data_IF_265415707664
#
_entry.id   IF_265415707664
#
_cell.length_a   1.000
_cell.length_b   1.000
_cell.length_c   1.000
_cell.angle_alpha   90.00
_cell.angle_beta   90.00
_cell.angle_gamma   90.00
#
_symmetry.space_group_name_H-M   'P 1'
#
loop_
_entity.id
_entity.type
_entity.pdbx_description
1 polymer ?
#
# COMPACT_ATOMS: atom_id res chain seq x y z
N UNK A 1 -0.45 -51.49 52.39
CA UNK A 1 -1.69 -50.86 52.51
C UNK A 1 -1.25 -49.52 52.68
N UNK A 2 -1.37 -48.75 51.76
CA UNK A 2 -1.65 -47.01 51.75
C UNK A 2 -1.22 -46.10 53.39
N UNK A 3 -0.68 -45.22 53.45
CA UNK A 3 -0.13 -43.75 52.54
C UNK A 3 0.80 -43.00 53.58
N UNK A 4 1.29 -42.15 52.88
CA UNK A 4 1.85 -40.94 53.21
C UNK A 4 0.51 -39.84 53.27
N UNK A 5 1.42 -39.15 55.01
CA UNK A 5 0.98 -37.37 54.75
C UNK A 5 1.23 -37.06 55.77
N UNK A 6 1.64 -35.49 56.17
CA UNK A 6 1.98 -34.17 54.53
C UNK A 6 2.12 -33.39 56.01
N UNK A 7 3.71 -32.55 55.72
CA UNK A 7 3.68 -31.33 56.24
C UNK A 7 3.51 -29.91 55.48
N UNK A 8 3.03 -29.35 55.86
CA UNK A 8 2.60 -28.12 55.47
C UNK A 8 3.63 -27.62 55.30
N UNK A 9 4.53 -26.87 53.73
CA UNK A 9 5.79 -25.83 53.52
C UNK A 9 4.62 -24.67 53.09
N UNK A 10 4.55 -23.66 53.62
CA UNK A 10 4.13 -22.46 53.50
C UNK A 10 3.78 -22.18 52.08
N UNK A 11 2.97 -21.61 51.08
CA UNK A 11 3.23 -21.08 50.01
C UNK A 11 3.62 -19.67 49.66
N UNK A 12 4.63 -20.18 49.20
CA UNK A 12 5.32 -18.91 48.10
C UNK A 12 4.53 -18.82 47.04
N UNK A 13 3.45 -17.59 46.88
CA UNK A 13 2.71 -17.54 45.98
C UNK A 13 3.81 -16.88 44.52
N UNK A 14 4.28 -17.01 44.21
CA UNK A 14 5.11 -16.87 42.89
C UNK A 14 3.71 -16.23 41.88
N UNK A 15 3.43 -14.43 41.85
CA UNK A 15 3.17 -13.71 40.82
C UNK A 15 3.30 -13.84 39.68
N UNK A 16 3.34 -14.69 38.83
CA UNK A 16 3.84 -14.95 37.50
C UNK A 16 3.59 -13.57 36.59
N UNK A 17 4.54 -12.73 36.62
CA UNK A 17 4.25 -11.45 36.02
C UNK A 17 3.92 -11.87 34.72
N UNK A 18 2.98 -12.15 33.96
CA UNK A 18 2.90 -11.65 32.85
C UNK A 18 3.08 -10.49 32.20
N UNK A 19 3.72 -10.57 31.55
CA UNK A 19 4.66 -8.80 30.81
C UNK A 19 3.50 -8.99 29.40
N UNK A 20 2.51 -8.31 29.91
CA UNK A 20 1.36 -7.70 29.02
C UNK A 20 2.06 -7.83 27.42
N UNK A 21 2.10 -8.38 26.49
CA UNK A 21 2.39 -7.56 24.83
C UNK A 21 1.68 -6.42 24.95
N UNK A 22 2.55 -5.22 25.61
CA UNK A 22 2.45 -4.16 24.60
C UNK A 22 1.67 -4.16 23.49
N UNK A 23 1.16 -3.95 23.12
CA UNK A 23 0.85 -3.60 21.45
C UNK A 23 1.26 -2.57 20.71
N UNK A 24 2.22 -2.33 20.03
CA UNK A 24 3.04 -0.87 19.57
C UNK A 24 1.80 -0.03 18.97
N UNK A 25 1.59 0.89 19.62
CA UNK A 25 0.24 1.79 18.85
C UNK A 25 0.69 1.94 17.35
N UNK A 26 1.97 2.04 16.72
CA UNK A 26 1.87 2.04 15.35
C UNK A 26 2.78 0.76 15.13
N UNK A 27 2.58 -0.07 13.60
CA UNK A 27 3.49 -1.49 13.29
C UNK A 27 4.35 -0.80 13.08
N UNK A 28 4.84 0.41 12.00
CA UNK A 28 6.00 0.68 11.69
C UNK A 28 5.49 2.21 12.07
N UNK A 29 6.92 3.06 12.73
CA UNK A 29 7.51 4.79 12.49
C UNK A 29 8.50 5.05 12.19
N UNK A 30 8.52 6.09 11.25
CA UNK A 30 9.21 6.81 10.24
C UNK A 30 9.26 8.11 10.90
N UNK A 31 10.37 8.35 11.80
CA UNK A 31 10.31 10.27 11.99
C UNK A 31 11.96 10.66 11.01
N UNK A 32 11.81 11.71 10.52
CA UNK A 32 12.68 13.04 9.80
C UNK A 32 13.89 11.26 9.12
N UNK A 33 13.31 10.69 8.41
CA UNK A 33 13.94 9.52 7.44
C UNK A 33 15.16 10.02 6.48
N UNK A 34 16.49 9.95 6.46
CA UNK A 34 17.18 10.56 5.22
C UNK A 34 18.20 9.65 5.26
N UNK A 35 18.57 9.42 3.82
CA UNK A 35 19.27 8.67 3.19
C UNK A 35 19.88 9.80 1.74
N UNK A 36 21.39 9.44 1.78
CA UNK A 36 22.19 10.30 1.26
C UNK A 36 22.96 8.80 0.34
N UNK A 37 23.19 9.14 -1.07
CA UNK A 37 24.07 8.36 -1.54
C UNK A 37 25.20 9.51 -2.28
N UNK A 38 26.21 9.23 -2.55
CA UNK A 38 27.12 10.33 -3.27
C UNK A 38 26.80 11.80 -3.08
N UNK A 39 26.68 12.23 -1.97
CA UNK A 39 25.85 13.75 -1.43
C UNK A 39 24.69 13.87 -2.61
N UNK A 40 23.95 13.12 -2.96
CA UNK A 40 22.28 13.16 -3.64
C UNK A 40 21.32 12.58 -2.43
N UNK A 41 20.51 13.55 -1.38
CA UNK A 41 19.74 12.88 -0.88
C UNK A 41 18.33 12.12 -1.63
N UNK A 42 18.07 10.90 -1.42
CA UNK A 42 17.23 9.92 -1.95
C UNK A 42 15.93 9.41 -1.12
N UNK A 43 16.46 9.86 0.11
CA UNK A 43 14.83 10.14 1.14
C UNK A 43 15.70 11.07 1.99
N UNK A 44 14.35 11.95 2.09
CA UNK A 44 14.77 13.51 2.65
C UNK A 44 13.95 14.14 3.55
N UNK A 45 13.78 13.67 5.07
CA UNK A 45 13.05 13.98 5.91
C UNK A 45 12.32 13.31 5.86
N UNK A 46 11.60 11.80 5.79
CA UNK A 46 10.09 11.22 5.92
C UNK A 46 10.02 10.88 6.85
N UNK A 47 8.55 11.30 7.03
CA UNK A 47 7.98 10.83 8.10
C UNK A 47 6.40 10.18 8.00
N UNK A 48 6.30 9.59 8.73
CA UNK A 48 5.07 9.03 8.42
C UNK A 48 5.00 7.65 9.47
N UNK A 49 3.58 7.42 9.67
CA UNK A 49 3.16 6.03 10.69
C UNK A 49 2.38 5.05 9.63
N UNK A 50 2.39 3.64 10.27
CA UNK A 50 1.29 2.55 9.70
C UNK A 50 0.64 1.85 11.14
N UNK A 51 -0.56 2.07 11.06
CA UNK A 51 -1.63 1.26 12.07
C UNK A 51 -1.00 -0.53 11.61
N UNK A 52 -1.16 -0.90 12.85
CA UNK A 52 -1.29 -2.41 13.06
C UNK A 52 -2.75 -2.90 12.27
N UNK A 53 -2.69 -3.78 11.31
CA UNK A 53 -3.38 -4.66 10.74
C UNK A 53 -3.81 -3.25 9.72
N UNK A 54 -3.32 -2.61 9.19
CA UNK A 54 -3.65 -1.91 7.63
C UNK A 54 -2.47 -2.40 6.41
N UNK A 55 -3.36 -1.90 5.38
CA UNK A 55 -2.93 -1.90 4.54
C UNK A 55 -3.09 -0.99 3.65
N UNK A 56 -0.76 -0.45 3.75
CA UNK A 56 -0.45 0.69 3.93
C UNK A 56 0.52 0.58 2.10
N UNK A 57 0.10 1.13 1.62
CA UNK A 57 0.98 1.61 0.02
C UNK A 57 2.03 3.19 -0.14
N UNK A 58 3.17 2.69 -0.40
CA UNK A 58 3.62 3.77 -0.66
C UNK A 58 3.96 4.54 -2.22
N UNK A 59 3.61 4.91 -2.89
CA UNK A 59 3.21 5.29 -4.28
C UNK A 59 4.19 6.26 -4.78
N UNK A 60 4.75 6.34 -5.84
CA UNK A 60 5.71 7.50 -6.08
C UNK A 60 6.15 7.04 -7.64
N UNK A 61 6.82 7.95 -8.75
CA UNK A 61 7.49 7.72 -9.42
C UNK A 61 8.76 6.89 -9.39
N UNK A 62 9.17 5.95 -9.98
CA UNK A 62 10.67 5.44 -9.91
C UNK A 62 11.60 6.64 -9.71
N UNK A 63 12.51 6.35 -8.64
CA UNK A 63 13.46 7.15 -8.01
C UNK A 63 12.70 8.27 -7.15
N UNK A 64 11.70 7.84 -6.49
CA UNK A 64 11.56 8.88 -5.34
C UNK A 64 11.86 8.10 -4.21
N UNK A 65 12.74 7.04 -4.29
CA UNK A 65 13.25 6.34 -2.87
C UNK A 65 12.39 5.43 -1.84
N UNK A 66 11.15 5.25 -2.94
CA UNK A 66 10.22 4.01 -1.93
C UNK A 66 11.23 2.39 -2.04
N UNK A 67 11.53 2.22 -2.40
CA UNK A 67 12.73 0.72 -2.51
C UNK A 67 13.84 0.88 -1.12
N UNK A 68 14.38 2.27 -0.97
CA UNK A 68 15.54 2.65 -0.06
C UNK A 68 14.95 2.89 1.13
N UNK A 69 13.17 3.37 0.82
CA UNK A 69 12.98 3.51 2.76
C UNK A 69 12.37 1.87 3.01
N UNK A 70 12.00 1.45 2.57
CA UNK A 70 11.79 0.00 2.28
C UNK A 70 13.00 -1.07 3.15
N UNK A 71 13.92 -1.28 2.30
CA UNK A 71 14.73 -1.77 2.64
C UNK A 71 15.22 -1.27 4.09
N UNK A 72 15.52 0.21 4.56
CA UNK A 72 16.17 0.42 5.68
C UNK A 72 15.07 -0.04 6.65
N UNK A 73 13.38 -0.22 6.42
CA UNK A 73 12.43 -0.74 7.21
C UNK A 73 12.64 -2.22 7.40
N UNK A 74 13.38 -2.91 6.45
CA UNK A 74 13.70 -4.21 6.13
C UNK A 74 15.15 -4.64 7.38
N UNK A 75 15.82 -3.62 7.32
CA UNK A 75 16.87 -4.07 7.77
C UNK A 75 18.11 -4.07 7.25
N UNK A 76 17.85 -3.69 5.94
CA UNK A 76 19.36 -3.78 4.90
C UNK A 76 19.57 -2.99 5.04
N UNK A 77 19.58 -1.46 5.09
CA UNK A 77 20.04 -0.31 4.79
C UNK A 77 20.15 0.33 6.41
N UNK A 78 21.29 0.98 6.49
CA UNK A 78 21.25 2.26 7.91
C UNK A 78 20.87 3.48 7.25
N UNK A 79 19.89 4.01 8.08
CA UNK A 79 19.50 5.67 7.52
C UNK A 79 21.15 6.04 7.99
N UNK A 80 21.04 7.45 7.29
CA UNK A 80 21.92 8.54 7.59
C UNK A 80 21.87 8.99 8.75
N UNK A 81 20.28 9.86 8.89
CA UNK A 81 19.24 10.34 10.01
C UNK A 81 18.13 9.75 9.82
N UNK A 82 17.45 10.11 10.96
CA UNK A 82 15.85 9.84 11.23
C UNK A 82 16.14 8.56 12.36
N UNK A 83 15.10 8.61 12.44
CA UNK A 83 14.59 7.04 13.83
C UNK A 83 13.57 6.59 12.91
N UNK A 84 14.01 4.89 13.05
CA UNK A 84 12.84 4.17 12.69
C UNK A 84 12.47 2.86 13.45
N UNK A 85 11.31 2.37 13.81
CA UNK A 85 10.67 1.81 14.41
C UNK A 85 9.96 0.58 13.91
N UNK A 86 10.17 -0.58 13.76
CA UNK A 86 9.07 -1.67 13.12
C UNK A 86 8.76 -2.85 13.88
N UNK A 87 7.63 -2.72 14.25
CA UNK A 87 6.88 -3.63 15.11
C UNK A 87 7.51 -3.33 16.70
N UNK A 88 7.79 -1.67 16.86
CA UNK A 88 8.88 -1.57 18.07
C UNK A 88 9.88 -1.47 17.99
N UNK A 89 10.41 -2.19 17.60
CA UNK A 89 12.39 -2.97 17.03
C UNK A 89 12.71 -1.16 16.64
N UNK A 90 13.90 -1.31 16.51
CA UNK A 90 15.05 -1.05 15.55
C UNK A 90 15.58 -1.86 14.50
N UNK A 91 15.38 -1.40 12.89
CA UNK A 91 15.47 -2.80 11.95
C UNK A 91 16.77 -3.06 11.90
N UNK A 92 17.61 -2.16 12.09
CA UNK A 92 18.88 -2.63 12.13
C UNK A 92 19.73 -2.83 13.41
N UNK A 93 19.76 -3.04 14.48
CA UNK A 93 20.49 -2.93 15.69
C UNK A 93 19.17 -4.28 16.02
N UNK A 94 18.06 -4.41 16.17
CA UNK A 94 17.39 -5.61 16.85
C UNK A 94 16.57 -6.53 15.85
N UNK A 95 17.82 -6.54 14.47
CA UNK A 95 17.21 -7.27 13.01
C UNK A 95 17.33 -9.05 13.51
N UNK A 96 18.03 -9.24 14.83
CA UNK A 96 17.51 -10.96 14.61
C UNK A 96 16.53 -10.70 15.50
N UNK A 97 15.49 -10.55 16.37
CA UNK A 97 15.04 -10.26 16.99
C UNK A 97 13.26 -10.22 16.00
N UNK A 98 13.70 -8.97 15.20
CA UNK A 98 12.26 -8.45 14.11
C UNK A 98 11.99 -9.13 13.23
N UNK A 99 13.39 -10.04 12.37
CA UNK A 99 13.40 -10.93 11.52
C UNK A 99 12.29 -11.76 11.16
N UNK A 100 12.47 -12.61 12.37
CA UNK A 100 11.19 -13.26 12.48
C UNK A 100 9.90 -13.25 12.57
N UNK A 101 9.28 -12.14 12.59
CA UNK A 101 8.15 -11.45 13.07
C UNK A 101 7.44 -10.55 11.43
N UNK A 102 8.20 -10.77 10.51
CA UNK A 102 8.37 -9.76 9.47
C UNK A 102 8.53 -10.98 8.32
N UNK A 103 7.60 -10.50 7.28
CA UNK A 103 7.41 -11.37 5.92
C UNK A 103 8.20 -10.58 4.47
N UNK A 104 9.31 -10.80 3.81
CA UNK A 104 9.58 -9.99 2.61
C UNK A 104 8.98 -10.58 1.32
N UNK A 105 8.62 -10.34 0.34
CA UNK A 105 8.54 -10.54 -1.10
C UNK A 105 9.97 -10.03 -1.75
N UNK A 106 10.75 -10.50 -2.23
CA UNK A 106 11.78 -10.08 -3.09
C UNK A 106 11.78 -10.02 -4.28
N UNK A 107 11.98 -9.05 -4.74
CA UNK A 107 11.27 -8.26 -6.24
C UNK A 107 11.90 -9.07 -7.39
N UNK A 108 12.96 -9.83 -7.49
CA UNK A 108 12.94 -10.79 -8.51
C UNK A 108 13.91 -11.52 -8.18
N UNK A 109 14.60 -13.04 -8.34
CA UNK A 109 15.73 -13.51 -7.98
C UNK A 109 15.77 -14.07 -6.66
N UNK A 110 16.72 -14.64 -6.05
CA UNK A 110 16.85 -15.59 -4.47
C UNK A 110 16.43 -16.97 -4.84
N UNK A 111 15.61 -17.63 -5.58
CA UNK A 111 15.53 -19.15 -5.67
C UNK A 111 16.17 -19.49 -6.75
N UNK A 112 17.24 -21.02 -6.11
CA UNK A 112 17.69 -21.56 -7.10
C UNK A 112 17.02 -22.12 -8.38
N UNK A 113 17.10 -21.85 -9.57
CA UNK A 113 16.45 -22.12 -10.93
C UNK A 113 15.86 -23.70 -10.94
N UNK A 114 16.44 -24.20 -9.94
CA UNK A 114 16.25 -25.81 -10.49
C UNK A 114 15.19 -26.21 -9.23
N UNK A 115 15.13 -25.94 -8.01
CA UNK A 115 14.06 -25.78 -6.77
C UNK A 115 12.35 -25.96 -7.56
N UNK A 116 11.58 -26.65 -6.97
CA UNK A 116 10.65 -27.12 -7.33
C UNK A 116 9.64 -25.52 -6.73
N UNK A 117 8.33 -25.28 -6.78
CA UNK A 117 7.54 -23.94 -5.84
C UNK A 117 7.23 -24.73 -4.55
N UNK A 118 7.13 -26.38 -4.25
CA UNK A 118 6.91 -27.07 -3.36
C UNK A 118 7.75 -27.10 -2.01
N UNK A 119 9.48 -27.57 -2.84
CA UNK A 119 10.51 -27.62 -2.21
C UNK A 119 10.82 -26.14 -1.45
N UNK A 120 10.70 -25.17 -2.39
CA UNK A 120 10.76 -23.65 -1.60
C UNK A 120 10.16 -23.44 -0.26
N UNK A 121 9.13 -23.72 -0.43
CA UNK A 121 7.81 -23.43 0.26
C UNK A 121 8.49 -24.02 1.52
N UNK A 122 8.60 -25.57 1.12
CA UNK A 122 9.49 -26.47 2.32
C UNK A 122 10.50 -26.13 3.24
N UNK A 123 11.76 -25.63 2.26
CA UNK A 123 12.43 -24.79 2.77
C UNK A 123 12.77 -23.21 4.05
N UNK A 124 11.93 -23.02 3.01
CA UNK A 124 11.52 -21.30 3.90
C UNK A 124 10.50 -21.77 5.42
N UNK A 125 10.28 -22.70 4.94
CA UNK A 125 9.46 -22.88 6.45
C UNK A 125 10.35 -23.74 7.47
N UNK A 126 10.94 -24.31 7.03
CA UNK A 126 12.40 -25.05 8.22
C UNK A 126 13.24 -23.83 8.82
N UNK A 127 12.93 -22.71 8.46
CA UNK A 127 13.56 -21.64 9.59
C UNK A 127 13.19 -21.28 9.91
N UNK A 128 11.62 -21.11 10.23
CA UNK A 128 10.88 -20.58 11.55
C UNK A 128 10.03 -21.88 11.91
N UNK A 129 10.20 -21.70 13.74
CA UNK A 129 9.57 -22.66 14.97
C UNK A 129 8.32 -22.91 14.40
N UNK A 130 7.05 -21.90 14.11
CA UNK A 130 5.96 -21.89 13.76
C UNK A 130 5.48 -21.08 12.25
N UNK A 131 6.14 -21.89 11.28
CA UNK A 131 5.74 -22.03 9.84
C UNK A 131 4.09 -22.19 9.25
N UNK A 132 3.64 -21.46 8.59
CA UNK A 132 2.33 -21.81 7.82
C UNK A 132 2.96 -23.68 7.19
N UNK A 133 1.72 -23.83 7.49
CA UNK A 133 1.34 -25.24 6.35
C UNK A 133 2.10 -25.11 4.70
N UNK A 134 3.40 -25.42 4.39
CA UNK A 134 3.60 -25.69 2.67
C UNK A 134 2.77 -25.77 1.88
N UNK A 135 1.54 -27.07 2.53
CA UNK A 135 1.16 -27.51 1.44
C UNK A 135 -0.47 -26.17 1.08
N UNK A 136 -1.01 -26.04 2.58
CA UNK A 136 -2.03 -25.20 2.69
C UNK A 136 -1.55 -23.79 1.81
N UNK A 137 -0.68 -23.50 2.07
CA UNK A 137 0.16 -22.36 1.35
C UNK A 137 -0.04 -22.35 -0.19
N UNK A 138 0.23 -23.57 -0.94
CA UNK A 138 -0.08 -23.90 -1.94
C UNK A 138 -1.34 -23.74 -2.83
N UNK A 139 -2.50 -23.83 -1.89
CA UNK A 139 -3.86 -23.95 -2.25
C UNK A 139 -4.35 -22.37 -1.73
N UNK A 140 -3.85 -21.53 -1.01
CA UNK A 140 -4.31 -20.22 -0.87
C UNK A 140 -3.13 -19.57 -1.87
N UNK A 141 -1.97 -19.74 -2.41
CA UNK A 141 -1.85 -19.14 -3.31
C UNK A 141 -1.91 -19.33 -4.50
N UNK A 142 -2.82 -20.44 -4.53
CA UNK A 142 -3.62 -20.85 -6.03
C UNK A 142 -2.18 -21.60 -7.18
N UNK A 143 -1.35 -22.15 -6.85
CA UNK A 143 -0.31 -22.38 -7.22
C UNK A 143 -0.16 -24.16 -6.90
N UNK A 144 -1.21 -24.91 -6.95
CA UNK A 144 -1.11 -26.09 -6.10
C UNK A 144 -0.85 -27.36 -7.51
N UNK A 145 -1.43 -26.91 -8.34
CA UNK A 145 -0.98 -26.88 -9.89
C UNK A 145 0.26 -27.33 -10.41
N UNK A 146 1.11 -26.33 -10.11
CA UNK A 146 2.43 -26.60 -10.61
C UNK A 146 3.62 -26.36 -9.25
N UNK A 147 2.74 -27.10 -7.85
CA UNK A 147 3.70 -27.51 -7.20
C UNK A 147 4.89 -28.08 -7.44
N UNK A 148 4.84 -28.89 -8.42
CA UNK A 148 6.15 -29.60 -8.89
C UNK A 148 7.15 -28.88 -9.94
N UNK A 149 6.44 -27.75 -10.14
CA UNK A 149 7.07 -27.64 -11.35
C UNK A 149 8.62 -26.39 -11.20
N UNK A 150 9.51 -26.61 -12.05
CA UNK A 150 11.10 -25.72 -11.44
C UNK A 150 10.90 -24.23 -11.25
N UNK A 151 11.21 -23.80 -10.39
CA UNK A 151 11.07 -22.02 -10.57
C UNK A 151 11.44 -21.29 -11.85
N UNK A 152 12.55 -22.20 -12.74
CA UNK A 152 12.57 -21.30 -13.66
C UNK A 152 11.74 -21.69 -15.51
N UNK A 153 10.44 -22.25 -14.38
CA UNK A 153 9.86 -22.99 -15.75
C UNK A 153 8.22 -22.30 -14.94
N UNK A 154 8.44 -21.32 -14.38
CA UNK A 154 7.08 -21.14 -13.64
C UNK A 154 7.12 -19.58 -14.68
N UNK A 155 5.58 -19.01 -15.05
CA UNK A 155 5.22 -17.68 -15.45
C UNK A 155 5.60 -16.89 -14.47
N UNK A 156 5.80 -15.13 -15.21
CA UNK A 156 5.84 -14.38 -14.05
C UNK A 156 4.74 -14.39 -12.60
N UNK A 157 3.66 -14.62 -13.14
CA UNK A 157 2.92 -14.40 -12.31
C UNK A 157 2.49 -15.47 -11.02
N UNK A 158 3.07 -17.06 -11.60
CA UNK A 158 3.42 -17.94 -10.65
C UNK A 158 4.95 -17.66 -9.94
N UNK A 159 5.54 -16.62 -10.20
CA UNK A 159 6.64 -17.12 -9.65
C UNK A 159 6.07 -15.52 -8.11
N UNK A 160 5.72 -14.54 -8.70
CA UNK A 160 5.23 -13.51 -8.01
C UNK A 160 4.16 -14.26 -6.52
N UNK A 161 3.44 -15.33 -6.79
CA UNK A 161 2.30 -16.07 -5.95
C UNK A 161 3.43 -16.67 -5.26
N UNK A 162 4.40 -17.46 -5.56
CA UNK A 162 5.81 -17.98 -4.82
C UNK A 162 6.29 -17.32 -3.89
N UNK A 163 7.07 -16.17 -4.54
CA UNK A 163 7.14 -15.23 -3.92
C UNK A 163 6.24 -14.21 -2.63
N UNK A 164 5.24 -14.59 -2.31
CA UNK A 164 4.05 -14.03 -1.42
C UNK A 164 4.00 -15.05 -1.02
N UNK A 165 3.98 -16.08 -1.50
CA UNK A 165 4.49 -17.53 -0.33
C UNK A 165 5.47 -17.76 0.65
N UNK A 166 6.34 -17.34 0.27
CA UNK A 166 7.46 -16.69 0.73
C UNK A 166 7.57 -15.72 2.10
N UNK A 167 7.07 -14.93 2.00
CA UNK A 167 7.05 -14.06 2.53
C UNK A 167 5.89 -14.09 3.68
N UNK A 168 5.13 -15.02 3.51
CA UNK A 168 3.67 -15.55 4.39
C UNK A 168 4.54 -16.81 5.18
N UNK A 169 5.35 -17.47 4.67
CA UNK A 169 5.57 -18.44 5.58
C UNK A 169 6.34 -18.74 6.98
N UNK A 170 6.43 -17.72 7.44
CA UNK A 170 6.94 -17.53 8.65
C UNK A 170 5.73 -17.01 9.40
N UNK A 171 4.44 -17.25 9.32
CA UNK A 171 2.97 -15.96 10.08
C UNK A 171 3.47 -15.01 10.42
N UNK A 172 3.98 -13.96 9.58
CA UNK A 172 4.56 -12.30 9.87
C UNK A 172 3.66 -11.56 10.27
N UNK A 173 3.60 -11.00 11.31
CA UNK A 173 2.88 -9.90 11.95
C UNK A 173 2.99 -8.73 10.79
N UNK A 174 3.48 -8.58 9.99
CA UNK A 174 4.18 -7.12 9.31
C UNK A 174 4.88 -8.20 7.88
N UNK A 175 4.01 -7.90 6.67
CA UNK A 175 4.45 -7.92 5.34
C UNK A 175 4.88 -6.97 4.55
N UNK A 176 6.05 -7.03 3.89
CA UNK A 176 6.72 -6.27 3.10
C UNK A 176 6.05 -6.59 1.74
N UNK A 177 5.82 -6.15 0.93
CA UNK A 177 5.14 -6.61 -0.44
C UNK A 177 5.87 -5.08 -1.85
N UNK A 178 6.91 -5.51 -2.08
CA UNK A 178 7.79 -4.45 -3.34
C UNK A 178 7.07 -5.20 -4.40
N UNK A 179 5.95 -4.23 -5.35
CA UNK A 179 5.20 -4.65 -6.76
C UNK A 179 4.93 -6.29 -6.69
N UNK A 180 4.08 -6.24 -5.82
CA UNK A 180 3.57 -8.11 -5.62
C UNK A 180 3.03 -8.20 -6.84
N UNK A 181 2.08 -7.08 -7.92
CA UNK A 181 1.60 -7.90 -8.64
C UNK A 181 2.44 -7.57 -10.56
N UNK A 182 3.45 -7.28 -9.85
CA UNK A 182 4.36 -6.98 -11.02
C UNK A 182 4.29 -7.77 -11.96
N UNK A 183 4.02 -8.03 -13.06
CA UNK A 183 4.36 -8.86 -14.17
C UNK A 183 3.02 -9.81 -14.77
N UNK A 184 1.60 -9.75 -13.39
CA UNK A 184 0.50 -10.37 -13.33
C UNK A 184 -0.57 -9.87 -14.71
N UNK A 185 -1.02 -10.69 -15.37
CA UNK A 185 -2.01 -10.45 -16.01
C UNK A 185 -3.35 -9.59 -15.18
N UNK A 186 -4.56 -8.97 -15.42
CA UNK A 186 -5.34 -8.52 -14.99
C UNK A 186 -6.29 -9.48 -14.16
N UNK A 187 -6.69 -11.06 -14.22
CA UNK A 187 -7.20 -11.66 -14.03
C UNK A 187 -6.31 -12.39 -12.71
N UNK A 188 -4.83 -12.31 -12.95
CA UNK A 188 -4.08 -13.17 -11.52
C UNK A 188 -3.93 -12.17 -10.50
N UNK A 189 -3.49 -10.80 -10.99
CA UNK A 189 -3.54 -9.32 -10.14
C UNK A 189 -4.71 -9.07 -8.81
N UNK A 190 -6.54 -9.47 -9.47
CA UNK A 190 -7.38 -9.53 -8.65
C UNK A 190 -7.22 -10.69 -7.55
N UNK A 191 -7.02 -12.14 -8.29
CA UNK A 191 -6.83 -12.90 -7.24
C UNK A 191 -5.81 -13.13 -6.25
N UNK A 192 -4.43 -11.97 -6.72
CA UNK A 192 -3.45 -11.57 -5.75
C UNK A 192 -3.90 -11.14 -4.54
N UNK A 193 -5.01 -10.01 -5.27
CA UNK A 193 -5.30 -8.85 -4.17
C UNK A 193 -6.72 -9.47 -3.19
N UNK A 194 -7.04 -10.51 -3.58
CA UNK A 194 -7.70 -11.07 -2.71
C UNK A 194 -6.90 -12.02 -1.73
N UNK A 195 -5.66 -12.26 -2.21
CA UNK A 195 -4.98 -12.95 -0.61
C UNK A 195 -4.46 -11.96 0.08
N UNK A 196 -4.42 -10.55 -0.48
CA UNK A 196 -3.72 -9.48 0.52
C UNK A 196 -4.62 -9.06 1.25
N UNK A 197 -6.27 -8.83 1.08
CA UNK A 197 -7.76 -8.55 1.92
C UNK A 197 -7.44 -9.76 2.50
N UNK A 198 -6.96 -11.15 2.40
CA UNK A 198 -7.69 -11.78 3.43
C UNK A 198 -6.10 -12.17 4.62
N UNK A 199 -4.62 -11.14 4.46
CA UNK A 199 -4.27 -11.26 5.26
C UNK A 199 -4.46 -9.72 6.15
N UNK A 200 -5.42 -8.35 5.96
CA UNK A 200 -5.63 -7.94 6.42
C UNK A 200 -6.70 -8.02 7.23
N UNK A 201 -8.03 -9.21 7.29
CA UNK A 201 -8.45 -9.99 7.48
C UNK A 201 -8.16 -10.63 8.80
N UNK A 202 -7.13 -11.00 8.63
CA UNK A 202 -6.42 -11.93 9.63
C UNK A 202 -5.32 -11.16 10.56
N UNK A 203 -5.84 -9.51 10.57
CA UNK A 203 -4.93 -8.53 11.07
C UNK A 203 -3.17 -8.51 11.06
N UNK A 204 -3.02 -9.25 9.99
CA UNK A 204 -1.35 -8.75 9.27
C UNK A 204 -1.38 -7.41 8.84
N UNK A 205 -0.22 -6.87 9.27
CA UNK A 205 0.03 -5.28 8.95
C UNK A 205 0.37 -5.83 7.58
N UNK A 206 -0.04 -5.04 6.12
CA UNK A 206 1.00 -5.09 4.85
C UNK A 206 1.28 -3.53 4.38
N UNK A 207 3.15 -3.53 4.36
CA UNK A 207 3.39 -2.41 3.52
C UNK A 207 3.50 -3.05 2.17
N UNK A 208 2.80 -2.62 1.21
CA UNK A 208 3.06 -2.21 0.15
C UNK A 208 3.70 -0.92 -1.03
N UNK A 209 4.50 -1.56 -1.60
CA UNK A 209 4.88 -0.91 -3.05
C UNK A 209 4.81 -1.02 -4.05
N UNK A 210 3.67 -0.11 -4.82
CA UNK A 210 3.32 -0.02 -5.96
C UNK A 210 3.75 1.39 -6.77
N UNK A 211 3.56 1.21 -8.14
CA UNK A 211 3.28 2.24 -9.31
C UNK A 211 1.70 2.34 -10.22
N UNK A 212 0.92 0.93 -9.58
CA UNK A 212 -0.22 0.67 -10.58
C UNK A 212 -1.29 1.40 -8.99
N UNK A 213 -1.51 2.21 -9.06
CA UNK A 213 -2.71 3.12 -8.79
C UNK A 213 -4.08 2.78 -8.24
N UNK A 214 -4.63 1.76 -9.17
CA UNK A 214 -5.95 1.13 -9.05
C UNK A 214 -5.32 -0.19 -8.01
N UNK A 215 -3.91 -0.74 -7.76
CA UNK A 215 -4.04 -1.71 -6.74
C UNK A 215 -3.68 -1.30 -5.49
N UNK A 216 -3.18 0.44 -5.42
CA UNK A 216 -3.56 1.33 -4.22
C UNK A 216 -5.01 1.97 -3.63
N UNK A 217 -5.54 1.69 -4.93
CA UNK A 217 -7.28 2.39 -4.64
C UNK A 217 -7.80 0.90 -4.16
N UNK A 218 -7.91 -0.02 -4.32
CA UNK A 218 -8.26 -1.62 -4.25
C UNK A 218 -8.15 -2.42 -3.11
N UNK A 219 -6.81 -1.56 -2.62
CA UNK A 219 -6.44 -2.70 -1.20
C UNK A 219 -6.00 -1.38 -0.29
N UNK A 220 -5.02 -0.46 -0.15
CA UNK A 220 -4.83 0.48 0.80
C UNK A 220 -5.83 1.16 1.59
N UNK A 221 -5.74 0.72 2.96
CA UNK A 221 -5.78 1.82 4.11
C UNK A 221 -6.07 2.78 3.67
N UNK A 222 -4.63 3.28 3.84
CA UNK A 222 -4.22 4.76 3.68
C UNK A 222 -2.53 4.43 2.27
N UNK A 223 -2.39 5.59 1.58
CA UNK A 223 -1.10 5.49 0.73
C UNK A 223 -0.38 7.01 1.37
N UNK A 224 0.89 6.91 0.78
CA UNK A 224 1.87 7.74 0.77
C UNK A 224 1.79 7.90 -0.48
N UNK A 225 2.20 9.27 -0.79
CA UNK A 225 2.15 9.71 -2.21
C UNK A 225 4.02 10.18 -2.30
N UNK A 226 4.94 9.49 -2.43
CA UNK A 226 6.18 10.16 -2.26
C UNK A 226 6.82 10.44 -3.84
N UNK A 227 7.73 11.69 -3.65
CA UNK A 227 8.19 11.94 -4.75
C UNK A 227 9.50 12.94 -4.40
N UNK A 228 10.73 12.39 -5.07
CA UNK A 228 12.09 12.96 -5.08
C UNK A 228 12.67 12.72 -3.42
N UNK A 229 12.30 12.02 -3.13
CA UNK A 229 12.22 11.65 -1.24
C UNK A 229 11.63 11.82 -0.44
N UNK A 230 10.72 12.65 -0.48
CA UNK A 230 9.74 13.56 0.05
C UNK A 230 8.43 12.88 0.31
N UNK A 231 7.65 13.44 1.18
CA UNK A 231 6.34 13.05 1.00
C UNK A 231 5.75 14.27 0.84
N UNK A 232 5.08 13.68 -0.39
CA UNK A 232 3.75 14.58 -0.26
C UNK A 232 2.20 14.74 -0.45
N UNK A 233 1.70 13.66 0.01
CA UNK A 233 0.68 13.48 0.87
C UNK A 233 0.60 12.12 1.17
N UNK A 234 -0.38 12.40 2.42
CA UNK A 234 -0.76 10.99 2.96
C UNK A 234 -2.11 11.13 3.48
N UNK A 235 -2.68 10.06 2.69
CA UNK A 235 -4.03 10.19 3.33
C UNK A 235 -4.95 8.56 2.84
N UNK A 236 -6.04 8.24 2.99
CA UNK A 236 -6.95 7.31 2.39
C UNK A 236 -7.01 7.44 0.95
N UNK A 237 -7.47 6.79 0.04
CA UNK A 237 -7.33 6.36 -1.41
C UNK A 237 -8.47 7.49 -1.42
N UNK A 238 -8.97 7.61 -1.11
CA UNK A 238 -10.50 8.67 -1.15
C UNK A 238 -10.66 10.31 -0.55
N UNK A 239 -10.29 10.02 0.62
CA UNK A 239 -9.17 11.64 0.94
C UNK A 239 -8.27 12.18 0.33
N UNK A 240 -7.42 11.04 -0.53
CA UNK A 240 -6.66 12.12 -1.92
C UNK A 240 -7.05 11.93 -2.90
N UNK A 241 -8.48 11.50 -3.56
CA UNK A 241 -8.93 11.93 -4.66
C UNK A 241 -9.96 13.06 -4.57
N UNK A 242 -10.52 12.99 -3.15
CA UNK A 242 -10.84 14.68 -2.66
C UNK A 242 -9.92 15.64 -2.43
N UNK A 243 -8.82 15.34 -2.37
CA UNK A 243 -7.41 16.69 -1.93
C UNK A 243 -7.32 17.29 -3.65
N UNK A 244 -8.22 16.89 -4.60
CA UNK A 244 -7.47 17.66 -5.85
C UNK A 244 -9.23 17.72 -6.37
N UNK A 245 -9.10 18.93 -7.08
CA UNK A 245 -10.22 19.65 -7.53
C UNK A 245 -11.51 18.25 -8.19
N UNK A 246 -12.67 18.59 -7.68
CA UNK A 246 -13.52 17.92 -8.71
C UNK A 246 -14.48 18.42 -10.10
N UNK A 247 -14.28 17.53 -10.63
CA UNK A 247 -14.70 17.81 -12.30
C UNK A 247 -16.00 17.04 -12.71
N UNK A 248 -16.33 17.97 -13.87
CA UNK A 248 -17.38 17.11 -14.66
C UNK A 248 -16.49 16.46 -15.83
N UNK A 249 -16.30 15.05 -16.07
CA UNK A 249 -16.23 14.86 -17.73
C UNK A 249 -16.96 14.00 -18.07
N UNK A 250 -16.79 14.62 -19.32
CA UNK A 250 -18.00 13.90 -20.30
C UNK A 250 -17.71 13.31 -21.76
N UNK A 251 -18.10 12.57 -22.37
CA UNK A 251 -18.24 12.16 -23.90
C UNK A 251 -19.37 12.36 -24.81
N UNK A 252 -19.23 13.19 -26.07
CA UNK A 252 -20.45 13.71 -26.68
C UNK A 252 -19.97 12.90 -27.99
N UNK A 253 -21.05 12.29 -29.03
CA UNK A 253 -21.68 12.10 -30.14
C UNK A 253 -22.32 13.03 -31.01
N UNK A 254 -22.07 13.78 -31.91
CA UNK A 254 -20.56 14.56 -32.39
C UNK A 254 -19.76 14.90 -31.37
N UNK A 255 -18.82 15.33 -32.04
CA UNK A 255 -17.69 16.10 -31.09
C UNK A 255 -18.40 17.47 -31.32
N UNK A 256 -18.21 18.21 -30.33
CA UNK A 256 -19.27 19.60 -30.59
C UNK A 256 -17.95 20.70 -29.90
N UNK A 257 -17.92 21.86 -30.33
CA UNK A 257 -16.61 23.11 -30.10
C UNK A 257 -17.16 23.33 -28.35
N UNK A 258 -15.70 23.34 -27.71
CA UNK A 258 -15.11 23.59 -26.26
C UNK A 258 -16.15 25.42 -26.03
N UNK A 259 -16.48 26.08 -26.92
CA UNK A 259 -16.85 27.69 -26.99
C UNK A 259 -18.01 27.03 -26.65
N UNK A 260 -18.73 26.67 -27.19
CA UNK A 260 -20.10 26.45 -27.17
C UNK A 260 -20.59 25.62 -26.17
N UNK A 261 -20.06 24.83 -25.47
CA UNK A 261 -19.64 24.19 -24.19
C UNK A 261 -19.68 25.19 -23.06
N UNK A 262 -19.13 26.06 -23.14
CA UNK A 262 -18.58 27.14 -22.01
C UNK A 262 -19.70 28.29 -22.58
N UNK A 263 -19.71 28.62 -23.41
CA UNK A 263 -21.10 29.71 -23.83
C UNK A 263 -22.64 28.37 -22.99
N UNK A 264 -23.16 27.97 -23.57
CA UNK A 264 -24.15 26.46 -23.23
C UNK A 264 -24.07 26.88 -21.46
N UNK A 265 -23.52 26.48 -21.42
CA UNK A 265 -23.69 26.50 -19.63
C UNK A 265 -22.77 27.74 -18.86
N UNK A 266 -22.95 28.71 -19.08
CA UNK A 266 -23.07 30.24 -18.43
C UNK A 266 -21.70 30.06 -18.32
N UNK A 267 -20.39 28.98 -18.34
CA UNK A 267 -19.08 29.05 -17.71
C UNK A 267 -18.22 29.66 -18.78
N UNK A 268 -17.20 30.28 -17.54
CA UNK A 268 -15.74 31.24 -18.39
C UNK A 268 -14.76 30.24 -19.34
N UNK A 269 -14.54 30.32 -20.23
CA UNK A 269 -13.94 29.71 -21.33
C UNK A 269 -12.51 28.08 -20.81
N UNK A 270 -12.15 29.31 -19.49
CA UNK A 270 -11.03 28.88 -18.90
C UNK A 270 -11.31 27.55 -18.09
N UNK A 271 -12.62 27.02 -17.92
CA UNK A 271 -13.17 26.11 -17.13
C UNK A 271 -13.60 25.15 -17.98
N UNK A 272 -13.81 24.62 -19.38
CA UNK A 272 -13.87 24.06 -20.49
C UNK A 272 -12.53 23.66 -20.91
N UNK A 273 -12.21 22.59 -20.81
CA UNK A 273 -11.11 22.26 -21.67
C UNK A 273 -11.66 20.90 -22.42
N UNK A 274 -10.94 20.87 -23.60
CA UNK A 274 -11.25 19.36 -24.61
C UNK A 274 -9.85 18.71 -24.54
N UNK A 275 -9.76 17.57 -24.01
CA UNK A 275 -8.83 16.49 -23.54
C UNK A 275 -8.37 15.69 -25.13
N UNK A 276 -9.45 15.35 -25.64
CA UNK A 276 -9.59 14.82 -27.31
C UNK A 276 -10.49 15.39 -28.25
N UNK A 277 -10.87 14.46 -29.43
CA UNK A 277 -12.37 14.07 -29.87
C UNK A 277 -13.11 14.10 -29.49
N UNK A 278 -14.14 14.42 -28.65
CA UNK A 278 -15.61 13.92 -28.32
C UNK A 278 -15.35 14.10 -26.77
N UNK A 279 -14.74 14.33 -25.68
CA UNK A 279 -14.21 14.02 -24.53
C UNK A 279 -13.95 16.00 -24.10
N UNK A 280 -14.49 16.10 -22.87
CA UNK A 280 -14.58 17.42 -22.43
C UNK A 280 -14.61 16.96 -20.96
N UNK A 281 -13.42 18.27 -19.75
CA UNK A 281 -13.44 18.31 -18.56
C UNK A 281 -13.93 19.72 -18.01
N UNK A 282 -15.12 19.51 -17.49
CA UNK A 282 -15.31 20.87 -16.75
C UNK A 282 -14.48 21.19 -15.20
N UNK A 283 -14.18 22.23 -15.14
CA UNK A 283 -13.44 22.49 -13.76
C UNK A 283 -14.07 22.86 -12.72
N UNK A 284 -15.26 22.26 -12.89
CA UNK A 284 -16.46 22.75 -11.89
C UNK A 284 -16.86 22.22 -10.36
N UNK A 285 -17.49 21.83 -9.67
CA UNK A 285 -18.22 21.49 -8.11
C UNK A 285 -18.87 20.49 -9.02
N UNK A 286 -18.49 19.38 -8.97
CA UNK A 286 -20.29 18.12 -9.92
C UNK A 286 -21.48 18.21 -8.76
N UNK A 287 -21.71 19.20 -8.62
CA UNK A 287 -23.50 19.12 -8.14
C UNK A 287 -24.58 18.62 -8.84
N UNK A 288 -25.35 18.09 -8.72
CA UNK A 288 -26.92 17.13 -9.36
C UNK A 288 -27.44 18.12 -10.13
N UNK A 289 -27.55 19.88 -9.79
CA UNK A 289 -27.84 21.05 -10.54
C UNK A 289 -27.00 20.82 -11.79
N UNK A 290 -25.80 20.86 -12.10
CA UNK A 290 -24.91 21.09 -12.92
C UNK A 290 -24.88 20.03 -13.74
N UNK A 291 -24.86 18.76 -13.21
CA UNK A 291 -25.13 17.26 -14.51
C UNK A 291 -26.25 17.71 -14.55
N UNK A 292 -27.30 17.80 -14.46
CA UNK A 292 -28.90 18.39 -14.98
C UNK A 292 -28.69 19.14 -16.35
N UNK A 293 -28.23 20.59 -15.86
CA UNK A 293 -27.91 21.46 -16.93
C UNK A 293 -27.33 21.12 -18.35
N UNK A 294 -26.13 20.60 -17.88
CA UNK A 294 -25.47 20.46 -19.03
C UNK A 294 -26.12 18.62 -19.45
N UNK A 295 -26.88 18.06 -19.02
CA UNK A 295 -27.28 17.22 -19.82
C UNK A 295 -28.80 17.70 -20.68
N UNK A 296 -29.49 18.66 -20.59
CA UNK A 296 -30.19 19.60 -20.31
C UNK A 296 -29.69 20.50 -21.98
N UNK A 297 -28.78 21.22 -21.71
CA UNK A 297 -28.28 21.41 -22.83
C UNK A 297 -27.82 20.98 -24.27
N UNK A 298 -27.22 19.47 -24.00
CA UNK A 298 -26.86 18.70 -25.05
C UNK A 298 -28.16 18.07 -25.61
N UNK A 299 -29.06 18.00 -24.76
CA UNK A 299 -30.74 17.57 -25.72
C UNK A 299 -31.03 18.78 -26.36
N UNK A 300 -30.78 20.00 -26.22
CA UNK A 300 -31.18 21.12 -26.76
C UNK A 300 -30.31 21.22 -28.36
N UNK A 301 -29.22 20.69 -27.84
CA UNK A 301 -28.11 20.80 -29.31
C UNK A 301 -28.73 19.28 -29.92
N UNK A 302 -29.47 18.74 -29.54
CA UNK A 302 -29.55 17.34 -30.15
C UNK A 302 -28.09 16.36 -30.72
N UNK A 303 -27.06 16.35 -29.44
CA UNK A 303 -25.85 15.82 -29.27
C UNK A 303 -26.29 14.85 -28.23
N UNK A 304 -25.85 13.55 -28.60
CA UNK A 304 -25.39 12.39 -27.76
C UNK A 304 -24.84 12.42 -26.73
N UNK A 305 -24.78 12.76 -25.31
CA UNK A 305 -23.95 12.07 -24.08
C UNK A 305 -23.71 11.30 -24.07
N UNK A 306 -22.30 10.02 -24.06
CA UNK A 306 -22.12 8.78 -24.55
C UNK A 306 -21.88 8.17 -23.20
N UNK A 307 -20.99 9.39 -22.68
CA UNK A 307 -20.51 9.16 -21.13
C UNK A 307 -20.51 10.36 -20.10
N UNK A 308 -20.58 9.90 -19.17
CA UNK A 308 -20.83 11.44 -18.48
C UNK A 308 -19.88 10.48 -16.87
N UNK A 309 -18.93 11.24 -16.05
CA UNK A 309 -18.44 11.25 -15.17
C UNK A 309 -18.24 12.03 -14.20
N UNK A 310 -18.71 12.47 -13.01
CA UNK A 310 -18.79 13.63 -11.75
C UNK A 310 -18.41 12.75 -10.58
N UNK A 311 -17.45 13.63 -10.32
CA UNK A 311 -17.28 13.65 -8.53
C UNK A 311 -15.54 13.40 -8.47
N UNK A 312 -14.80 12.89 -7.75
CA UNK A 312 -13.66 12.74 -7.64
C UNK A 312 -12.85 11.80 -8.33
N UNK A 313 -11.90 12.92 -8.88
CA UNK A 313 -10.09 12.07 -9.97
C UNK A 313 -10.30 10.88 -9.56
N UNK A 314 -9.75 10.16 -10.16
CA UNK A 314 -9.38 8.64 -10.38
C UNK A 314 -7.86 8.75 -9.23
N UNK A 315 -6.96 7.94 -8.52
CA UNK A 315 -5.94 8.57 -7.80
C UNK A 315 -4.89 8.50 -8.46
N UNK A 316 -4.65 7.84 -9.83
CA UNK A 316 -4.16 8.36 -10.81
C UNK A 316 -3.90 9.63 -11.37
N UNK A 317 -4.84 10.74 -11.05
CA UNK A 317 -5.01 11.97 -11.43
C UNK A 317 -5.02 12.48 -10.07
N UNK A 318 -5.08 12.31 -9.01
CA UNK A 318 -4.96 12.89 -7.70
C UNK A 318 -2.66 13.10 -7.74
N UNK A 319 -2.67 11.84 -8.10
CA UNK A 319 -0.96 11.47 -7.83
C UNK A 319 -0.38 12.45 -9.26
N UNK A 320 -1.15 12.47 -10.25
CA UNK A 320 -0.43 13.41 -11.11
C UNK A 320 -0.60 15.07 -10.80
N UNK A 321 -1.55 15.50 -10.37
CA UNK A 321 -1.70 16.83 -9.82
C UNK A 321 -0.62 17.11 -8.75
N UNK A 322 -0.76 16.56 -8.13
CA UNK A 322 -0.19 16.11 -6.70
C UNK A 322 1.69 16.44 -6.79
N UNK A 323 2.22 15.54 -7.69
CA UNK A 323 3.85 15.52 -8.43
C UNK A 323 3.83 16.69 -9.05
N UNK A 324 2.62 17.09 -9.94
CA UNK A 324 3.21 17.79 -11.49
C UNK A 324 3.29 19.31 -10.14
N UNK A 325 2.74 20.00 -9.22
CA UNK A 325 3.39 21.16 -8.65
C UNK A 325 4.49 21.60 -8.13
N UNK A 326 4.51 20.34 -7.78
CA UNK A 326 6.48 21.13 -7.32
C UNK A 326 6.71 21.30 -6.37
N UNK A 327 5.97 21.45 -5.71
CA UNK A 327 6.20 22.43 -4.30
C UNK A 327 5.36 21.62 -2.99
N UNK A 328 5.90 21.78 -2.11
CA UNK A 328 5.53 20.87 -0.87
C UNK A 328 4.02 21.00 -0.39
N UNK A 329 3.20 20.32 -0.66
CA UNK A 329 1.81 20.62 0.12
C UNK A 329 1.81 20.44 1.61
N UNK A 330 1.93 21.51 1.98
CA UNK A 330 1.55 21.85 3.59
C UNK A 330 0.93 20.41 4.44
N UNK A 331 1.46 19.84 5.11
CA UNK A 331 1.17 18.54 5.84
C UNK A 331 -0.18 19.11 6.04
N UNK A 332 -1.40 18.06 6.06
CA UNK A 332 -2.62 18.79 6.75
C UNK A 332 -2.27 18.03 8.13
N UNK A 333 -3.26 18.82 9.12
CA UNK A 333 -2.72 18.93 10.65
C UNK A 333 -3.08 17.19 10.70
N UNK A 334 -1.96 16.49 11.89
CA UNK A 334 -2.72 15.40 12.11
C UNK A 334 -3.05 15.38 13.51
N UNK A 335 -4.34 15.03 13.55
CA UNK A 335 -5.33 15.51 14.33
C UNK A 335 -4.79 15.18 16.03
N UNK A 336 -4.95 16.63 16.38
CA UNK A 336 -4.52 16.10 18.00
C UNK A 336 -4.90 15.08 19.02
N UNK A 337 -4.18 14.93 19.76
CA UNK A 337 -4.27 13.22 20.22
C UNK A 337 -3.33 13.04 21.06
N UNK A 338 -2.69 13.95 21.75
CA UNK A 338 -1.35 13.58 22.36
C UNK A 338 -1.55 14.10 23.86
N UNK A 339 -2.54 13.87 24.78
CA UNK A 339 -2.68 14.09 26.49
C UNK A 339 -0.95 14.43 26.54
N UNK A 340 -0.66 15.37 27.16
CA UNK A 340 0.16 16.17 27.72
C UNK A 340 -0.06 15.16 29.46
N UNK A 341 0.83 14.09 29.73
CA UNK A 341 0.63 13.66 30.73
C UNK A 341 1.90 13.64 31.48
N UNK A 342 1.81 15.01 32.45
CA UNK A 342 1.98 14.94 33.98
C UNK A 342 4.31 15.39 33.81
N UNK A 343 4.45 16.60 34.66
CA UNK A 343 5.29 16.68 35.56
C UNK A 343 4.59 17.06 37.17
#
# INVERSE_FOLDING_TARGET
MRAASRTPIGACVQTSDVVADAHPTAAIEVRDLVKQYNGRCVVDGLTFSVKPGEVFAILGPNGAGKTTTVEILEGYRTPDAGEVRVLGLDPVRQGTELKPRIGLMLQQGGLFPQITAREALRLFAAFYPDAEDPEALLDQLQIRDVARTRFRQLSGGQKQRLGLGLALVGRPRLVFLDEPTAAMDPQARRSTWNIIRSLRARGTTVLLTTHFMDEAEQLANRVAIVDHGRLVALDTPAGLRHAVANEIRFHTRPAIDEHEVATGLGLPRAKVERENDGTFVLHVEPTPDRIAELSSWLATQNVLLTELRAGSRSLEQAFLTLTADGEPSRPLPLGEGWGEGGV
#
